data_IF_298570131184
#
_entry.id   IF_298570131184
#
_cell.length_a   1.000
_cell.length_b   1.000
_cell.length_c   1.000
_cell.angle_alpha   90.00
_cell.angle_beta   90.00
_cell.angle_gamma   90.00
#
_symmetry.space_group_name_H-M   'P 1'
#
loop_
_entity.id
_entity.type
_entity.pdbx_description
1 polymer ?
#
# COMPACT_ATOMS: atom_id res chain seq x y z
N UNK A 1 9.02 -22.42 -3.87
CA UNK A 1 9.14 -21.53 -4.17
C UNK A 1 9.91 -21.38 -5.64
N UNK A 2 9.58 -20.36 -6.72
CA UNK A 2 10.32 -19.83 -8.09
C UNK A 2 11.25 -18.51 -7.12
N UNK A 3 12.38 -18.87 -7.80
CA UNK A 3 13.83 -18.30 -7.76
C UNK A 3 13.90 -17.61 -9.17
N UNK A 4 14.17 -15.98 -9.36
CA UNK A 4 14.64 -15.68 -10.21
C UNK A 4 15.82 -14.47 -10.09
N UNK A 5 16.71 -14.51 -10.65
CA UNK A 5 17.85 -13.63 -10.68
C UNK A 5 17.43 -12.21 -12.09
N UNK A 6 17.14 -11.24 -10.88
CA UNK A 6 16.83 -9.97 -12.29
C UNK A 6 18.06 -8.89 -12.77
N UNK A 7 18.74 -8.98 -12.01
CA UNK A 7 20.49 -8.77 -12.28
C UNK A 7 21.48 -9.03 -10.72
N UNK A 8 22.85 -9.16 -11.51
CA UNK A 8 23.77 -9.40 -10.75
C UNK A 8 23.89 -9.32 -9.02
N UNK A 9 22.61 -7.96 -8.98
CA UNK A 9 22.76 -7.27 -6.98
C UNK A 9 20.98 -8.25 -6.81
N UNK A 10 20.36 -8.06 -7.88
CA UNK A 10 18.89 -8.15 -7.70
C UNK A 10 18.31 -9.50 -7.71
N UNK A 11 17.68 -10.23 -6.47
CA UNK A 11 17.09 -11.80 -6.51
C UNK A 11 15.27 -10.90 -6.45
N UNK A 12 14.25 -11.86 -6.59
CA UNK A 12 13.15 -11.84 -6.78
C UNK A 12 13.14 -13.55 -6.18
N UNK A 13 11.66 -13.55 -5.38
CA UNK A 13 11.38 -14.94 -4.78
C UNK A 13 10.04 -14.68 -4.75
N UNK A 14 9.42 -15.96 -5.73
CA UNK A 14 7.53 -15.85 -5.77
C UNK A 14 6.83 -16.95 -5.24
N UNK A 15 6.02 -17.14 -4.36
CA UNK A 15 5.58 -17.79 -4.04
C UNK A 15 4.96 -19.06 -4.35
N UNK A 16 5.34 -20.49 -4.37
CA UNK A 16 3.97 -21.50 -5.37
C UNK A 16 3.16 -22.00 -4.54
N UNK A 17 2.81 -21.76 -2.81
CA UNK A 17 2.14 -22.09 -2.05
C UNK A 17 0.48 -20.97 -2.18
N UNK A 18 1.25 -19.70 -2.41
CA UNK A 18 -0.07 -18.75 -2.18
C UNK A 18 -0.05 -17.44 -3.20
N UNK A 19 -0.75 -17.38 -4.09
CA UNK A 19 -1.11 -16.16 -5.32
C UNK A 19 0.11 -15.81 -6.00
N UNK A 20 1.41 -16.10 -6.41
CA UNK A 20 2.49 -16.03 -6.69
C UNK A 20 2.82 -14.73 -5.94
N UNK A 21 3.22 -14.08 -4.81
CA UNK A 21 3.12 -13.18 -3.89
C UNK A 21 5.02 -13.07 -4.19
N UNK A 22 5.20 -11.87 -4.16
CA UNK A 22 6.78 -11.70 -4.37
C UNK A 22 7.39 -11.01 -3.21
N UNK A 23 8.49 -11.61 -2.90
CA UNK A 23 9.35 -10.54 -2.38
C UNK A 23 10.98 -10.83 -2.98
N UNK A 24 11.59 -9.29 -2.34
CA UNK A 24 12.97 -9.77 -3.09
C UNK A 24 14.28 -9.67 -2.34
N UNK A 25 15.23 -9.04 -2.60
CA UNK A 25 16.65 -9.29 -2.28
C UNK A 25 17.45 -8.47 -2.89
N UNK A 26 18.28 -6.90 -2.51
CA UNK A 26 19.29 -5.87 -2.90
C UNK A 26 20.21 -6.81 -2.37
N UNK A 27 21.30 -7.48 -2.96
CA UNK A 27 22.79 -7.49 -2.15
C UNK A 27 23.57 -6.35 -2.87
N UNK A 28 24.58 -6.37 -1.33
CA UNK A 28 25.19 -5.23 -1.81
C UNK A 28 26.99 -5.81 -0.60
N UNK A 29 27.87 -4.94 -0.61
CA UNK A 29 28.74 -5.33 -0.17
C UNK A 29 29.32 -5.58 1.00
N UNK A 30 28.26 -4.91 1.87
CA UNK A 30 27.84 -4.32 3.12
C UNK A 30 26.77 -5.53 3.71
N UNK A 31 25.83 -6.31 2.60
CA UNK A 31 24.97 -7.10 3.26
C UNK A 31 24.11 -7.08 2.08
N UNK A 32 22.95 -7.85 2.81
CA UNK A 32 21.37 -7.34 1.82
C UNK A 32 20.27 -6.59 2.45
N UNK A 33 19.83 -5.93 1.52
CA UNK A 33 18.15 -4.94 1.12
C UNK A 33 16.86 -5.92 1.60
N UNK A 34 16.05 -7.14 2.48
CA UNK A 34 14.71 -7.97 1.87
C UNK A 34 14.26 -6.97 1.66
N UNK A 35 13.20 -7.12 0.86
CA UNK A 35 12.41 -6.46 0.61
C UNK A 35 10.71 -7.80 0.40
N UNK A 36 10.13 -7.67 1.19
CA UNK A 36 8.97 -8.22 2.14
C UNK A 36 9.58 -9.33 2.79
N UNK A 37 8.62 -10.44 2.72
CA UNK A 37 9.14 -12.15 3.05
C UNK A 37 7.54 -12.48 2.27
N UNK A 38 7.44 -13.91 2.32
CA UNK A 38 6.39 -14.75 1.93
C UNK A 38 5.45 -15.02 3.08
N UNK A 39 4.39 -15.90 2.90
CA UNK A 39 3.17 -15.72 3.37
C UNK A 39 3.83 -17.10 4.53
N UNK A 40 4.83 -17.85 4.36
CA UNK A 40 4.60 -19.33 4.65
C UNK A 40 6.29 -19.06 5.10
N UNK A 41 6.13 -19.34 6.43
CA UNK A 41 7.33 -19.69 7.04
C UNK A 41 8.34 -20.47 6.12
N UNK A 42 7.86 -21.71 6.03
CA UNK A 42 8.91 -22.71 5.16
C UNK A 42 9.35 -21.82 3.99
N UNK A 43 8.89 -20.88 2.92
CA UNK A 43 9.17 -20.64 1.80
C UNK A 43 10.23 -19.38 2.23
N UNK A 44 9.98 -18.61 3.44
CA UNK A 44 10.98 -17.87 3.52
C UNK A 44 12.31 -18.10 4.25
N UNK A 45 12.30 -19.21 5.01
CA UNK A 45 13.56 -20.19 5.17
C UNK A 45 14.39 -20.19 3.99
N UNK A 46 13.46 -20.89 3.03
CA UNK A 46 13.87 -20.90 1.46
C UNK A 46 15.30 -19.98 1.40
N UNK A 47 14.05 -18.73 1.09
CA UNK A 47 14.69 -17.75 1.05
C UNK A 47 16.49 -17.30 1.82
N UNK A 48 16.44 -17.36 2.99
CA UNK A 48 17.54 -17.62 3.59
C UNK A 48 18.52 -18.33 3.54
N UNK A 49 18.33 -19.84 3.50
CA UNK A 49 19.40 -20.76 3.13
C UNK A 49 20.08 -20.21 1.58
N UNK A 50 19.07 -19.30 0.95
CA UNK A 50 19.88 -18.77 -0.23
C UNK A 50 20.63 -18.03 0.15
N UNK A 51 19.99 -17.22 0.50
CA UNK A 51 20.81 -15.57 0.89
C UNK A 51 22.60 -16.14 1.49
N UNK A 52 22.16 -17.13 2.53
CA UNK A 52 23.55 -17.89 2.95
C UNK A 52 24.83 -17.94 2.20
N UNK A 53 23.71 -18.61 1.10
CA UNK A 53 25.08 -19.20 -0.10
C UNK A 53 25.97 -17.83 -0.96
N UNK A 54 25.17 -16.91 -0.13
CA UNK A 54 25.98 -15.19 -0.85
C UNK A 54 26.98 -14.59 -0.37
N UNK A 55 27.25 -15.71 1.15
CA UNK A 55 28.49 -15.33 2.60
C UNK A 55 27.82 -13.67 2.59
N UNK A 56 29.07 -12.93 2.87
CA UNK A 56 29.07 -11.46 3.63
C UNK A 56 27.58 -10.70 3.40
N UNK A 57 27.43 -10.96 1.64
CA UNK A 57 26.28 -10.32 1.48
C UNK A 57 25.18 -10.35 1.42
N UNK A 58 24.89 -11.61 1.68
CA UNK A 58 23.28 -12.30 1.77
C UNK A 58 22.68 -11.86 3.16
N UNK A 59 23.83 -11.50 4.32
CA UNK A 59 23.20 -11.14 5.68
C UNK A 59 22.28 -10.04 5.04
N UNK A 60 21.22 -9.92 5.94
CA UNK A 60 20.08 -8.84 5.42
C UNK A 60 20.30 -8.14 7.27
N UNK A 61 20.25 -6.90 6.36
CA UNK A 61 20.89 -5.43 7.49
C UNK A 61 19.26 -4.80 7.44
N UNK A 62 18.87 -4.51 6.16
CA UNK A 62 17.23 -4.20 6.60
C UNK A 62 16.52 -4.87 5.90
N UNK A 63 15.07 -5.06 6.22
CA UNK A 63 14.14 -5.57 5.96
C UNK A 63 12.67 -4.23 5.64
N UNK A 64 12.64 -4.08 4.56
CA UNK A 64 11.54 -3.29 4.42
C UNK A 64 10.21 -4.02 3.70
N UNK A 65 9.29 -3.34 3.83
CA UNK A 65 8.13 -3.32 4.24
C UNK A 65 6.77 -2.84 3.42
N UNK A 66 7.01 -3.43 1.76
CA UNK A 66 6.57 -2.56 1.37
C UNK A 66 5.06 -2.92 1.95
N UNK A 67 3.79 -2.89 2.65
CA UNK A 67 2.61 -2.82 2.97
C UNK A 67 2.74 -3.62 4.09
N UNK A 68 1.26 -3.05 5.05
CA UNK A 68 1.06 -4.40 6.51
C UNK A 68 0.43 -5.75 5.79
N UNK A 69 0.12 -6.10 4.96
CA UNK A 69 -0.49 -7.76 4.50
C UNK A 69 0.48 -8.69 5.23
N UNK A 70 -0.34 -10.23 5.90
CA UNK A 70 0.38 -10.75 5.81
C UNK A 70 1.44 -11.64 5.18
N UNK A 71 1.19 -11.77 3.79
CA UNK A 71 1.31 -12.41 3.06
C UNK A 71 3.17 -11.62 2.60
N UNK A 72 3.15 -10.47 2.88
CA UNK A 72 4.21 -9.58 2.76
C UNK A 72 5.04 -9.49 3.99
N UNK A 73 4.71 -9.55 5.19
CA UNK A 73 5.14 -9.82 6.73
C UNK A 73 5.43 -10.68 7.24
N UNK A 74 4.80 -11.65 7.26
CA UNK A 74 4.84 -12.98 8.52
C UNK A 74 5.78 -13.88 8.58
N UNK A 75 7.04 -13.24 7.38
CA UNK A 75 8.43 -13.98 7.42
C UNK A 75 9.22 -13.06 8.67
N UNK A 76 8.32 -11.51 8.71
CA UNK A 76 9.33 -10.29 9.47
C UNK A 76 9.84 -11.64 10.83
N UNK A 77 9.67 -12.22 11.64
CA UNK A 77 10.07 -12.70 12.68
C UNK A 77 11.51 -13.02 12.60
N UNK A 78 11.50 -14.39 11.40
CA UNK A 78 12.63 -14.74 10.57
C UNK A 78 14.07 -13.69 10.47
N UNK A 79 13.82 -12.63 10.69
CA UNK A 79 15.19 -12.13 10.50
C UNK A 79 15.07 -11.43 12.03
N UNK A 80 15.67 -11.71 12.70
CA UNK A 80 15.83 -11.04 14.27
C UNK A 80 16.93 -10.03 13.92
N UNK A 81 17.62 -10.21 13.61
CA UNK A 81 19.19 -9.50 13.62
C UNK A 81 19.10 -8.05 12.53
N UNK A 82 17.85 -7.97 11.83
CA UNK A 82 18.04 -7.35 10.30
C UNK A 82 16.51 -5.76 10.92
N UNK A 83 17.04 -4.81 11.14
CA UNK A 83 15.94 -3.60 11.54
C UNK A 83 14.98 -3.20 9.84
N UNK A 84 13.89 -3.45 10.46
CA UNK A 84 12.79 -3.46 9.57
C UNK A 84 12.11 -2.00 9.46
N UNK A 85 12.25 -1.53 7.75
CA UNK A 85 11.88 0.03 7.35
C UNK A 85 10.24 -0.83 7.10
N UNK A 86 9.46 0.80 7.02
CA UNK A 86 7.93 0.77 6.37
C UNK A 86 7.53 2.07 6.48
N UNK A 87 6.29 2.12 6.16
CA UNK A 87 5.38 3.70 6.22
C UNK A 87 5.13 3.64 7.73
N UNK A 88 4.75 4.52 7.82
CA UNK A 88 4.57 4.71 9.90
C UNK A 88 3.07 4.35 9.55
N UNK A 89 2.04 4.46 8.69
CA UNK A 89 0.95 4.15 8.16
C UNK A 89 1.00 2.15 8.50
N UNK A 90 2.13 1.54 8.07
CA UNK A 90 2.17 0.07 8.47
C UNK A 90 2.55 0.11 9.71
N UNK A 91 3.49 0.52 10.61
CA UNK A 91 3.64 0.23 11.47
C UNK A 91 1.96 0.36 12.76
N UNK A 92 2.09 1.65 12.38
CA UNK A 92 0.92 2.06 13.43
C UNK A 92 -0.56 0.99 13.46
N UNK A 93 -0.93 0.73 11.92
CA UNK A 93 -1.45 -0.52 11.82
C UNK A 93 -1.50 -2.00 12.52
N UNK A 94 -0.53 -2.12 12.03
CA UNK A 94 0.23 -3.62 12.48
C UNK A 94 0.21 -3.28 13.69
N UNK A 95 0.70 -2.84 15.22
CA UNK A 95 0.25 -2.20 16.26
C UNK A 95 -0.94 -2.04 16.66
N UNK A 96 -2.03 -1.83 15.77
CA UNK A 96 -3.65 -1.74 16.36
C UNK A 96 -4.16 -2.69 16.41
N UNK A 97 -3.97 -3.88 15.17
CA UNK A 97 -4.69 -4.91 14.74
C UNK A 97 -4.09 -6.11 14.03
N UNK A 98 -2.66 -6.21 14.35
CA UNK A 98 -2.25 -6.90 13.44
C UNK A 98 -2.14 -8.10 14.47
N UNK A 99 -1.86 -8.14 16.12
CA UNK A 99 -2.16 -9.31 16.61
C UNK A 99 -3.32 -9.88 16.29
N UNK A 100 -4.64 -9.32 16.48
CA UNK A 100 -5.88 -9.87 16.01
C UNK A 100 -6.06 -10.58 14.47
N UNK A 101 -5.10 -9.96 13.75
CA UNK A 101 -5.31 -10.61 12.14
C UNK A 101 -4.85 -11.51 11.87
N UNK A 102 -3.81 -11.92 12.59
CA UNK A 102 -2.93 -13.16 12.40
C UNK A 102 -3.17 -14.20 13.56
N UNK A 103 -4.09 -13.90 14.66
CA UNK A 103 -4.53 -15.18 15.35
C UNK A 103 -6.05 -15.93 14.26
N UNK A 104 -6.29 -15.15 13.79
CA UNK A 104 -7.34 -15.09 12.52
C UNK A 104 -6.95 -15.70 11.45
N UNK A 105 -5.86 -15.80 10.93
CA UNK A 105 -5.18 -16.23 9.75
C UNK A 105 -4.21 -17.58 10.80
N UNK A 106 -4.23 -17.83 11.77
CA UNK A 106 -3.41 -19.20 11.67
C UNK A 106 -4.81 -20.50 12.58
N UNK A 107 -5.79 -19.54 12.58
CA UNK A 107 -7.01 -19.92 12.98
C UNK A 107 -7.35 -20.84 10.95
N UNK A 108 -7.39 -20.28 10.06
CA UNK A 108 -7.82 -20.65 8.89
C UNK A 108 -6.52 -20.97 8.37
N UNK A 109 -5.23 -21.07 9.07
CA UNK A 109 -4.40 -21.19 8.09
C UNK A 109 -3.21 -22.09 8.90
N UNK A 110 -3.17 -23.54 9.33
CA UNK A 110 -2.49 -23.81 10.65
C UNK A 110 -1.09 -23.47 10.16
N UNK A 111 -0.48 -23.54 9.00
CA UNK A 111 1.04 -23.53 8.80
C UNK A 111 1.67 -22.26 9.10
N UNK A 112 0.85 -21.12 9.84
CA UNK A 112 0.82 -19.57 10.34
C UNK A 112 1.15 -19.73 11.82
N UNK A 113 0.82 -21.23 12.26
CA UNK A 113 0.89 -21.26 13.79
C UNK A 113 1.92 -20.87 14.50
N UNK A 114 3.37 -20.74 14.15
CA UNK A 114 4.59 -20.21 14.68
C UNK A 114 4.74 -18.81 13.94
N UNK A 115 4.49 -18.09 13.08
CA UNK A 115 4.33 -16.85 12.75
C UNK A 115 4.26 -16.07 14.37
N UNK A 116 4.97 -14.68 14.38
CA UNK A 116 5.15 -13.85 15.07
C UNK A 116 5.14 -12.23 14.94
N UNK A 117 4.05 -11.60 15.07
CA UNK A 117 4.09 -10.08 14.73
C UNK A 117 4.90 -9.94 15.12
N UNK A 118 5.94 -9.09 14.00
CA UNK A 118 7.02 -7.97 14.24
C UNK A 118 6.65 -7.33 13.20
N UNK A 119 7.09 -5.87 14.23
CA UNK A 119 6.42 -4.37 12.80
C UNK A 119 7.64 -3.66 13.09
N UNK A 120 7.15 -2.81 11.61
CA UNK A 120 8.54 -1.86 11.40
C UNK A 120 9.18 -0.79 12.41
N UNK A 121 11.13 -0.80 12.98
CA UNK A 121 11.09 -0.52 13.36
C UNK A 121 11.50 1.12 13.01
N UNK A 122 12.02 1.11 11.83
CA UNK A 122 12.10 2.38 11.05
C UNK A 122 11.02 2.83 10.41
N UNK A 123 10.97 4.01 10.57
CA UNK A 123 9.38 4.58 9.83
C UNK A 123 9.52 5.65 9.02
N UNK A 124 8.96 5.99 8.16
CA UNK A 124 8.75 7.27 7.00
C UNK A 124 7.94 7.51 6.73
N UNK A 125 7.45 8.77 6.12
CA UNK A 125 5.71 9.35 5.84
C UNK A 125 5.64 9.43 4.38
N UNK A 126 7.25 10.12 3.32
CA UNK A 126 6.96 10.27 2.02
C UNK A 126 7.50 9.75 1.26
N UNK A 127 8.81 9.84 1.76
CA UNK A 127 10.32 9.29 1.07
C UNK A 127 11.47 8.99 1.87
N UNK A 128 11.87 8.23 1.47
CA UNK A 128 13.52 7.95 2.11
C UNK A 128 13.88 7.11 1.75
N UNK A 129 15.43 7.90 1.38
CA UNK A 129 16.92 6.87 0.47
C UNK A 129 17.55 5.99 2.01
N UNK A 130 17.93 4.66 1.48
CA UNK A 130 18.47 4.07 2.28
C UNK A 130 19.89 3.46 1.51
N UNK A 131 21.28 3.77 2.03
CA UNK A 131 22.59 3.32 1.55
C UNK A 131 23.05 2.58 2.58
N UNK A 132 23.40 1.25 1.30
CA UNK A 132 24.32 0.46 1.97
C UNK A 132 25.11 -0.52 0.72
N UNK A 133 26.66 -0.59 1.13
CA UNK A 133 26.99 -1.11 0.78
C UNK A 133 27.73 -0.68 -0.89
N UNK A 134 27.51 0.78 -1.15
CA UNK A 134 27.48 0.93 -2.81
C UNK A 134 26.06 1.28 -3.29
N UNK A 135 24.51 0.93 -3.10
CA UNK A 135 23.89 0.80 -3.60
C UNK A 135 23.16 1.75 -3.06
N UNK A 136 22.14 2.28 -3.47
CA UNK A 136 20.80 3.51 -3.05
C UNK A 136 19.99 2.47 -3.63
N UNK A 137 18.74 2.44 -2.75
CA UNK A 137 17.45 2.43 -2.43
C UNK A 137 16.82 3.59 -2.13
N UNK A 138 15.35 4.24 -2.74
CA UNK A 138 14.89 5.02 -2.77
C UNK A 138 13.26 4.09 -2.40
N UNK A 139 12.51 4.76 -1.11
CA UNK A 139 11.01 4.00 -0.30
C UNK A 139 10.51 5.07 -0.95
N UNK A 140 9.77 5.09 -1.35
CA UNK A 140 8.47 5.86 -2.02
C UNK A 140 6.87 5.36 -1.88
N UNK A 141 6.32 6.43 -1.40
CA UNK A 141 4.99 6.08 -0.85
C UNK A 141 4.31 6.06 -2.10
N UNK A 142 3.18 4.89 -2.14
CA UNK A 142 2.56 4.70 -3.59
C UNK A 142 1.64 3.61 -2.42
N UNK A 143 0.10 5.14 -2.20
CA UNK A 143 -0.88 4.38 -1.51
C UNK A 143 -1.93 3.78 -2.39
N UNK A 144 -2.92 3.30 -2.10
CA UNK A 144 -4.41 2.58 -2.67
C UNK A 144 -4.70 1.34 -2.61
N UNK A 145 -3.57 1.01 -2.85
CA UNK A 145 -4.07 -0.80 -2.06
C UNK A 145 -4.39 -0.91 -0.88
N UNK A 146 -3.22 -0.25 -0.34
CA UNK A 146 -3.75 0.29 1.50
C UNK A 146 -3.16 1.27 1.40
N UNK A 147 -3.82 2.17 2.71
CA UNK A 147 -2.84 3.42 3.12
C UNK A 147 -1.68 3.81 3.39
N UNK A 148 -0.77 2.42 3.66
CA UNK A 148 0.43 2.32 3.82
C UNK A 148 1.45 1.79 3.24
N UNK A 149 0.58 1.94 2.05
CA UNK A 149 1.81 1.45 0.84
C UNK A 149 3.10 2.37 0.24
N UNK A 150 4.29 1.75 0.23
CA UNK A 150 5.10 1.83 -0.24
C UNK A 150 5.49 1.31 -1.57
N UNK A 151 6.88 1.99 -2.51
CA UNK A 151 7.54 0.87 -3.56
C UNK A 151 8.79 1.00 -3.17
N UNK A 152 9.66 0.10 -3.96
CA UNK A 152 11.07 0.37 -3.25
C UNK A 152 11.85 0.25 -4.49
N UNK A 153 12.64 1.62 -4.97
CA UNK A 153 13.28 1.75 -6.10
C UNK A 153 14.50 1.87 -5.62
N UNK A 154 15.07 0.56 -6.60
CA UNK A 154 16.98 0.44 -6.75
C UNK A 154 17.80 1.02 -7.72
N UNK A 155 17.93 2.42 -7.67
CA UNK A 155 18.29 3.46 -8.19
C UNK A 155 19.06 3.03 -9.55
N UNK A 156 20.78 2.25 -8.99
CA UNK A 156 21.64 1.75 -10.36
C UNK A 156 21.03 0.81 -11.39
N UNK A 157 20.12 0.21 -11.03
CA UNK A 157 19.47 -0.93 -11.50
C UNK A 157 17.95 -0.78 -12.51
N UNK A 158 17.75 0.61 -11.74
CA UNK A 158 16.48 0.79 -12.28
C UNK A 158 14.94 0.34 -12.22
N UNK A 159 15.20 -0.59 -11.10
CA UNK A 159 14.60 -1.75 -10.99
C UNK A 159 13.21 -1.16 -9.30
N UNK A 160 12.28 -1.42 -9.77
CA UNK A 160 10.96 -1.08 -8.88
C UNK A 160 10.58 -2.09 -8.34
N UNK A 161 10.40 -2.52 -6.93
CA UNK A 161 9.20 -3.62 -6.45
C UNK A 161 7.95 -2.56 -5.77
N UNK A 162 7.01 -2.85 -6.74
CA UNK A 162 5.83 -1.60 -6.34
C UNK A 162 5.10 -2.03 -5.33
N UNK A 163 5.09 -3.44 -4.81
CA UNK A 163 4.17 -4.24 -4.07
C UNK A 163 3.02 -4.06 -4.75
N UNK A 164 1.93 -3.99 -3.42
CA UNK A 164 0.63 -4.31 -4.61
C UNK A 164 -0.09 -3.00 -5.01
N UNK A 165 0.74 -1.98 -5.60
CA UNK A 165 0.59 -0.77 -6.14
C UNK A 165 0.55 -1.21 -7.50
N UNK A 166 1.26 -2.39 -7.84
CA UNK A 166 0.76 -3.49 -9.20
C UNK A 166 0.89 -4.82 -8.92
N UNK A 167 -0.10 -5.13 -9.30
CA UNK A 167 -0.36 -6.67 -9.32
C UNK A 167 -1.42 -6.78 -10.31
N UNK A 168 -1.34 -8.06 -11.00
CA UNK A 168 -1.75 -8.66 -12.40
C UNK A 168 -3.81 -8.47 -12.07
N UNK A 169 -4.25 -8.11 -10.94
CA UNK A 169 -5.70 -7.90 -11.03
C UNK A 169 -5.08 -6.50 -9.80
N UNK A 170 -5.60 -5.00 -10.79
CA UNK A 170 -5.50 -4.19 -9.62
C UNK A 170 -6.87 -4.58 -8.14
N UNK A 171 -6.07 -4.11 -6.84
CA UNK A 171 -7.18 -4.41 -5.41
C UNK A 171 -7.23 -3.20 -4.44
N UNK A 172 -8.05 -2.50 -4.44
CA UNK A 172 -8.11 -1.71 -3.29
C UNK A 172 -9.37 -1.83 -2.37
N UNK A 173 -9.65 -2.89 -2.29
CA UNK A 173 -10.67 -3.23 -1.28
C UNK A 173 -10.38 -2.54 0.33
N UNK A 174 -8.77 -3.05 0.51
CA UNK A 174 -8.33 -2.22 1.97
C UNK A 174 -7.61 -0.45 1.84
N UNK A 175 -8.00 0.07 0.81
CA UNK A 175 -7.57 1.60 0.32
C UNK A 175 -8.55 2.31 -0.32
N UNK A 176 -8.05 2.99 -1.42
CA UNK A 176 -8.94 3.73 -1.92
C UNK A 176 -8.21 3.56 -3.73
N UNK A 177 -9.52 3.72 -4.21
CA UNK A 177 -8.88 3.36 -5.65
C UNK A 177 -8.30 4.82 -6.62
N UNK A 178 -8.72 5.85 -6.40
CA UNK A 178 -8.11 7.03 -6.33
C UNK A 178 -6.71 7.25 -6.32
N UNK A 179 -6.23 7.34 -4.79
CA UNK A 179 -4.73 7.27 -4.75
C UNK A 179 -4.29 5.83 -5.84
N UNK A 180 -4.50 4.73 -5.43
CA UNK A 180 -4.21 3.65 -6.57
C UNK A 180 -4.32 3.94 -7.82
N UNK A 181 -4.78 4.76 -8.47
CA UNK A 181 -5.00 5.19 -9.85
C UNK A 181 -3.63 6.22 -9.89
N UNK A 182 -3.76 6.95 -9.02
CA UNK A 182 -2.23 8.20 -9.00
C UNK A 182 -0.86 7.68 -8.68
N UNK A 183 -0.77 6.45 -7.54
CA UNK A 183 -0.05 5.70 -7.17
C UNK A 183 0.42 4.28 -8.81
N UNK A 184 -0.47 4.38 -9.87
CA UNK A 184 -0.24 3.25 -11.13
C UNK A 184 0.12 5.11 -11.58
N UNK A 185 -0.24 5.95 -11.77
CA UNK A 185 0.35 6.88 -13.22
C UNK A 185 1.70 7.33 -12.85
N UNK A 186 2.10 7.69 -11.29
CA UNK A 186 3.28 7.81 -10.86
C UNK A 186 4.35 6.58 -11.54
N UNK A 187 3.78 5.01 -11.15
CA UNK A 187 5.03 4.45 -11.92
C UNK A 187 4.89 4.60 -13.05
N UNK A 188 3.93 4.83 -13.65
CA UNK A 188 4.18 4.72 -15.59
C UNK A 188 5.22 5.67 -16.27
N UNK A 189 5.21 6.89 -15.36
CA UNK A 189 6.07 7.98 -15.85
C UNK A 189 8.04 7.72 -15.11
N UNK A 190 8.29 6.76 -14.45
CA UNK A 190 8.91 6.69 -14.18
C UNK A 190 9.81 5.70 -15.09
N UNK A 191 11.42 6.07 -15.26
CA UNK A 191 12.09 5.27 -16.09
C UNK A 191 13.29 3.92 -15.69
N UNK A 192 11.95 2.91 -15.55
CA UNK A 192 12.25 0.96 -15.20
C UNK A 192 12.53 0.35 -16.53
N UNK A 193 13.51 -0.32 -16.31
CA UNK A 193 14.19 -1.73 -16.32
C UNK A 193 13.21 -2.81 -15.83
N UNK A 194 12.89 -3.22 -14.82
CA UNK A 194 11.85 -3.85 -14.39
C UNK A 194 10.90 -3.54 -13.04
N UNK A 195 10.12 -4.07 -12.74
CA UNK A 195 9.35 -4.20 -12.34
C UNK A 195 8.80 -5.23 -11.47
N UNK A 196 8.56 -5.83 -10.11
CA UNK A 196 8.65 -6.72 -9.09
C UNK A 196 7.16 -6.31 -8.84
N UNK A 197 6.35 -7.19 -9.28
CA UNK A 197 4.97 -6.56 -8.87
C UNK A 197 4.92 -7.68 -7.21
N UNK A 198 3.62 -6.76 -6.81
CA UNK A 198 3.05 -7.19 -5.22
C UNK A 198 3.01 -8.90 -4.70
N UNK A 199 2.42 -9.56 -6.50
CA UNK A 199 2.10 -10.44 -6.87
C UNK A 199 2.02 -10.80 -8.55
N UNK A 200 2.56 -11.72 -9.15
CA UNK A 200 2.83 -12.47 -10.55
C UNK A 200 4.20 -12.09 -10.86
N UNK A 201 4.65 -12.34 -12.10
CA UNK A 201 5.87 -12.50 -12.63
C UNK A 201 6.23 -10.79 -12.22
N UNK A 202 7.74 -10.88 -12.86
CA UNK A 202 8.82 -9.50 -13.15
C UNK A 202 8.27 -9.11 -14.65
N UNK A 203 8.27 -7.64 -14.26
CA UNK A 203 7.71 -7.43 -15.51
C UNK A 203 9.01 -6.61 -16.68
N UNK A 204 9.34 -6.97 -17.73
CA UNK A 204 10.05 -6.19 -18.59
C UNK A 204 9.80 -5.06 -18.65
N UNK A 205 10.57 -4.15 -19.27
CA UNK A 205 10.76 -2.82 -19.64
C UNK A 205 9.83 -2.39 -20.75
N UNK A 206 9.37 -3.22 -21.71
CA UNK A 206 8.99 -3.28 -22.82
C UNK A 206 7.19 -3.58 -22.54
N UNK A 207 6.51 -4.31 -21.62
CA UNK A 207 5.86 -4.65 -21.06
C UNK A 207 4.79 -3.74 -20.37
N UNK A 208 5.91 -2.84 -19.38
CA UNK A 208 5.49 -1.83 -18.21
C UNK A 208 4.73 -0.67 -18.95
N UNK A 209 4.38 -0.94 -19.51
CA UNK A 209 3.30 0.79 -19.89
C UNK A 209 2.10 0.15 -20.29
N UNK A 210 2.35 -0.88 -21.05
CA UNK A 210 0.88 -1.76 -21.58
C UNK A 210 0.01 -2.58 -20.30
N UNK A 211 0.69 -2.63 -19.57
CA UNK A 211 0.70 -3.45 -17.84
C UNK A 211 0.17 -2.63 -17.05
N UNK A 212 0.23 -1.44 -17.21
CA UNK A 212 0.06 -0.46 -16.16
C UNK A 212 -1.22 0.65 -17.10
N UNK A 213 -1.38 0.35 -18.03
CA UNK A 213 -2.65 1.14 -18.95
C UNK A 213 -3.68 -0.05 -18.43
N UNK A 214 -3.66 -1.31 -18.79
CA UNK A 214 -4.68 -2.19 -18.83
C UNK A 214 -5.07 -2.10 -16.95
N UNK A 215 -4.09 -2.05 -16.48
CA UNK A 215 -4.67 -1.76 -15.17
C UNK A 215 -5.67 -0.62 -14.66
N UNK A 216 -5.36 0.72 -15.06
CA UNK A 216 -5.83 1.80 -15.49
C UNK A 216 -7.33 1.79 -15.71
N UNK A 217 -6.95 1.22 -16.81
CA UNK A 217 -8.16 0.64 -17.79
C UNK A 217 -9.28 -0.19 -16.95
N UNK A 218 -8.81 -1.00 -16.52
CA UNK A 218 -9.49 -1.88 -15.83
C UNK A 218 -10.30 -1.40 -14.53
N UNK A 219 -9.61 -0.51 -13.62
CA UNK A 219 -10.19 0.35 -12.30
C UNK A 219 -11.28 1.72 -12.91
N UNK A 220 -10.80 1.88 -14.31
CA UNK A 220 -11.98 2.69 -14.43
C UNK A 220 -13.09 2.16 -14.89
N UNK A 221 -13.21 1.17 -15.91
CA UNK A 221 -14.33 0.14 -16.22
C UNK A 221 -15.21 -0.12 -15.13
N UNK A 222 -15.05 -0.69 -14.05
CA UNK A 222 -15.55 -0.94 -12.88
C UNK A 222 -16.05 -0.01 -12.03
N UNK A 223 -15.83 0.95 -12.27
CA UNK A 223 -15.95 2.27 -11.41
C UNK A 223 -17.35 2.55 -12.15
N UNK A 224 -17.17 2.91 -13.54
CA UNK A 224 -18.18 3.36 -15.00
C UNK A 224 -19.51 2.50 -14.38
N UNK A 225 -19.03 1.07 -14.33
CA UNK A 225 -20.07 -0.06 -14.58
C UNK A 225 -21.11 -0.07 -13.50
N UNK A 226 -20.43 0.25 -11.73
CA UNK A 226 -20.81 0.11 -10.79
C UNK A 226 -21.70 1.50 -10.72
N UNK A 227 -21.11 2.45 -10.91
CA UNK A 227 -22.07 3.84 -10.90
C UNK A 227 -22.93 3.79 -11.69
N UNK A 228 -23.18 3.44 -12.97
CA UNK A 228 -24.47 3.36 -13.85
C UNK A 228 -25.45 2.62 -13.11
N UNK A 229 -24.96 1.24 -12.25
CA UNK A 229 -26.02 0.21 -11.85
C UNK A 229 -26.42 0.99 -10.75
N UNK A 230 -25.71 1.66 -9.78
CA UNK A 230 -25.76 2.46 -8.66
C UNK A 230 -26.91 3.54 -8.86
N UNK A 231 -26.87 4.44 -9.73
CA UNK A 231 -27.55 5.34 -10.44
C UNK A 231 -29.12 4.48 -10.74
N UNK A 232 -28.91 3.61 -11.28
CA UNK A 232 -30.23 2.89 -12.10
C UNK A 232 -30.66 2.16 -10.52
N UNK A 233 -30.64 2.21 -9.62
CA UNK A 233 -31.28 1.63 -8.46
C UNK A 233 -30.85 0.27 -8.41
N UNK A 234 -30.22 0.28 -8.56
CA UNK A 234 -29.34 -1.74 -8.59
C UNK A 234 -29.06 -2.02 -7.22
N UNK A 235 -29.22 -3.18 -6.64
CA UNK A 235 -28.47 -3.80 -5.52
C UNK A 235 -27.03 -4.51 -5.74
N UNK A 236 -26.43 -4.72 -4.36
CA UNK A 236 -25.26 -5.90 -4.63
C UNK A 236 -25.67 -6.86 -5.41
N UNK A 237 -26.56 -7.28 -5.69
CA UNK A 237 -26.43 -8.60 -6.12
C UNK A 237 -26.57 -8.20 -7.79
N UNK A 238 -26.59 -7.31 -8.05
CA UNK A 238 -26.68 -6.64 -9.52
C UNK A 238 -25.25 -6.65 -10.33
N UNK A 239 -24.20 -6.80 -9.14
CA UNK A 239 -22.56 -6.57 -9.48
C UNK A 239 -22.33 -8.11 -10.12
N UNK A 240 -22.37 -9.41 -9.71
CA UNK A 240 -22.61 -10.23 -10.40
C UNK A 240 -22.66 -10.53 -11.12
N UNK A 241 -23.57 -9.17 -12.06
CA UNK A 241 -23.25 -9.50 -14.07
C UNK A 241 -21.92 -8.49 -14.73
N UNK A 242 -21.35 -7.65 -13.87
CA UNK A 242 -20.39 -7.20 -14.27
C UNK A 242 -19.30 -8.50 -13.82
N UNK A 243 -18.73 -9.17 -14.98
CA UNK A 243 -17.44 -9.95 -14.95
C UNK A 243 -16.12 -9.47 -15.31
N UNK A 244 -14.98 -10.17 -14.91
CA UNK A 244 -13.66 -9.55 -15.12
C UNK A 244 -13.67 -9.66 -16.42
N UNK A 245 -13.82 -10.25 -17.12
CA UNK A 245 -13.53 -10.26 -19.08
C UNK A 245 -14.36 -9.28 -19.36
N UNK A 246 -15.22 -8.76 -19.54
CA UNK A 246 -15.92 -7.31 -19.84
C UNK A 246 -15.11 -6.34 -19.37
N UNK A 247 -14.36 -6.29 -18.20
CA UNK A 247 -13.61 -5.46 -17.42
C UNK A 247 -11.68 -5.50 -18.22
N UNK A 248 -11.68 -6.25 -18.97
CA UNK A 248 -10.52 -6.21 -19.77
C UNK A 248 -9.55 -7.11 -19.17
N UNK A 249 -9.94 -8.04 -17.79
CA UNK A 249 -9.00 -9.09 -17.27
C UNK A 249 -9.12 -10.09 -17.77
N UNK A 250 -8.04 -11.19 -18.04
CA UNK A 250 -8.47 -12.89 -18.02
C UNK A 250 -8.09 -13.23 -16.96
N UNK A 251 -8.92 -13.59 -15.94
CA UNK A 251 -9.16 -14.19 -14.84
C UNK A 251 -7.88 -15.80 -14.88
N UNK A 252 -7.54 -16.20 -16.02
CA UNK A 252 -7.15 -17.58 -16.14
C UNK A 252 -5.94 -17.77 -15.10
N UNK A 253 -5.03 -16.92 -15.46
CA UNK A 253 -3.46 -16.98 -14.89
C UNK A 253 -3.63 -16.16 -13.12
N UNK A 254 -4.52 -16.03 -12.43
CA UNK A 254 -4.86 -15.07 -11.26
C UNK A 254 -5.68 -15.76 -10.53
N UNK A 255 -4.79 -16.30 -9.63
CA UNK A 255 -5.84 -16.88 -8.62
C UNK A 255 -6.77 -16.52 -7.79
N UNK A 256 -7.97 -16.75 -7.71
CA UNK A 256 -8.75 -15.54 -6.65
C UNK A 256 -9.31 -14.60 -7.28
N UNK A 257 -9.07 -14.48 -8.78
CA UNK A 257 -9.33 -13.29 -9.18
C UNK A 257 -10.65 -12.57 -9.52
N UNK A 258 -11.82 -13.65 -9.13
CA UNK A 258 -13.29 -13.68 -9.23
C UNK A 258 -13.62 -12.81 -8.56
N UNK A 259 -13.11 -13.61 -6.86
CA UNK A 259 -13.88 -12.85 -5.67
C UNK A 259 -12.99 -11.92 -5.60
N UNK A 260 -11.78 -11.38 -5.95
CA UNK A 260 -11.23 -10.27 -5.67
C UNK A 260 -11.76 -9.27 -6.94
N UNK A 261 -12.06 -9.21 -7.98
CA UNK A 261 -12.83 -8.58 -8.05
C UNK A 261 -14.21 -8.36 -8.15
N UNK A 262 -15.38 -8.96 -7.20
CA UNK A 262 -16.25 -8.96 -6.93
C UNK A 262 -16.17 -7.81 -5.68
N UNK A 263 -14.84 -8.01 -4.90
CA UNK A 263 -14.71 -7.25 -3.56
C UNK A 263 -14.41 -5.63 -3.94
N UNK A 264 -13.89 -5.31 -5.10
CA UNK A 264 -13.50 -4.23 -6.23
C UNK A 264 -15.06 -3.95 -6.00
N UNK A 265 -15.74 -4.23 -6.86
CA UNK A 265 -17.27 -3.82 -6.89
C UNK A 265 -17.72 -3.85 -5.81
N UNK A 266 -18.00 -4.67 -4.84
CA UNK A 266 -18.53 -3.99 -3.72
C UNK A 266 -18.22 -2.90 -3.12
N UNK A 267 -17.09 -2.40 -3.11
CA UNK A 267 -15.92 -1.70 -2.22
C UNK A 267 -16.66 -0.37 -2.81
N UNK A 268 -16.50 -0.16 -4.54
CA UNK A 268 -17.22 0.90 -5.20
C UNK A 268 -18.42 1.21 -4.92
N UNK A 269 -19.56 0.10 -4.59
CA UNK A 269 -20.69 0.55 -4.70
C UNK A 269 -21.02 0.69 -3.41
N UNK A 270 -20.83 0.54 -1.95
CA UNK A 270 -20.74 1.08 -0.55
C UNK A 270 -20.17 2.33 -0.63
N UNK A 271 -18.72 2.98 -1.34
CA UNK A 271 -18.42 4.06 -1.09
C UNK A 271 -19.19 5.07 -1.62
N UNK A 272 -20.34 4.97 -3.10
CA UNK A 272 -20.94 5.89 -3.42
C UNK A 272 -22.34 5.84 -2.75
N UNK A 273 -22.86 4.47 -1.98
CA UNK A 273 -23.57 4.23 -1.24
C UNK A 273 -23.72 5.58 0.27
N UNK A 274 -22.10 6.32 0.64
CA UNK A 274 -22.08 6.57 1.83
C UNK A 274 -21.48 8.29 1.12
N UNK A 275 -21.13 8.37 -0.08
CA UNK A 275 -21.18 9.58 -0.22
C UNK A 275 -22.54 11.05 -0.07
N UNK A 276 -23.41 10.36 0.01
CA UNK A 276 -25.23 11.48 -0.28
C UNK A 276 -24.72 11.69 1.23
N UNK A 277 -24.61 10.66 2.21
CA UNK A 277 -24.70 11.40 3.83
C UNK A 277 -23.40 11.90 4.20
N UNK A 278 -22.22 11.97 3.74
CA UNK A 278 -21.39 12.99 3.99
C UNK A 278 -21.36 14.38 3.59
N UNK A 279 -22.04 14.34 2.66
CA UNK A 279 -22.31 16.10 1.39
C UNK A 279 -23.65 16.47 2.27
N UNK A 280 -24.61 15.17 2.24
CA UNK A 280 -25.81 16.21 3.56
C UNK A 280 -25.16 16.43 5.22
N UNK A 281 -24.49 15.91 5.49
CA UNK A 281 -23.88 16.55 6.89
C UNK A 281 -23.11 17.48 6.97
N UNK A 282 -22.24 17.50 6.11
CA UNK A 282 -21.31 18.49 5.69
C UNK A 282 -21.90 20.23 5.08
N UNK A 283 -22.91 19.96 4.22
CA UNK A 283 -23.79 21.05 3.93
C UNK A 283 -24.86 21.08 5.15
N UNK A 284 -24.90 20.43 6.24
CA UNK A 284 -25.89 20.60 7.04
C UNK A 284 -25.01 21.62 8.21
N UNK A 285 -24.07 20.99 8.44
CA UNK A 285 -22.65 21.60 9.48
C UNK A 285 -22.64 23.34 9.10
N UNK A 286 -22.54 22.86 7.52
CA UNK A 286 -22.01 24.50 6.61
C UNK A 286 -23.48 25.75 7.34
N UNK A 287 -24.77 24.99 6.98
CA UNK A 287 -25.85 26.04 6.99
C UNK A 287 -25.87 26.29 8.54
N UNK A 288 -25.18 25.22 9.31
CA UNK A 288 -25.92 25.39 10.96
C UNK A 288 -24.56 26.65 11.67
N UNK A 289 -23.23 26.61 10.76
CA UNK A 289 -22.58 27.26 11.42
C UNK A 289 -22.38 28.97 10.96
N UNK A 290 -23.40 28.91 9.19
CA UNK A 290 -24.00 30.62 8.71
C UNK A 290 -24.80 30.81 9.40
N UNK A 291 -25.88 29.81 10.04
CA UNK A 291 -27.15 30.43 10.58
C UNK A 291 -26.86 30.92 12.75
N UNK A 292 -25.57 30.68 12.80
CA UNK A 292 -25.20 31.41 14.33
C UNK A 292 -25.30 32.35 14.35
N UNK A 293 -25.90 33.63 14.75
CA UNK A 293 -25.82 34.95 15.41
C UNK A 293 -24.77 35.60 15.59
N UNK A 294 -24.43 36.34 15.07
CA UNK A 294 -22.70 37.14 15.21
C UNK A 294 -23.27 37.82 16.56
N UNK A 295 -22.20 37.76 17.43
CA UNK A 295 -22.38 38.02 19.19
C UNK A 295 -21.82 39.41 18.83
N UNK A 296 -22.69 40.39 18.95
CA UNK A 296 -22.85 42.11 18.81
C UNK A 296 -21.95 41.53 20.18
N UNK A 297 -20.83 42.61 19.88
CA UNK A 297 -19.76 43.57 20.72
C UNK A 297 -20.57 44.69 21.50
N UNK A 298 -21.12 44.11 22.60
CA UNK A 298 -21.41 45.56 23.11
C UNK A 298 -20.25 46.29 23.23
N UNK A 299 -20.31 47.00 23.29
CA UNK A 299 -19.42 48.73 23.59
C UNK A 299 -19.29 49.28 24.36
N UNK A 300 -18.45 49.55 25.59
CA UNK A 300 -18.24 49.50 26.68
C UNK A 300 -18.56 51.09 26.62
N UNK A 301 -19.01 51.99 27.86
CA UNK A 301 -19.04 53.48 27.58
C UNK A 301 -18.09 54.34 28.43
N UNK A 302 -17.23 55.15 27.68
CA UNK A 302 -15.93 55.72 27.34
C UNK A 302 -16.50 56.79 28.73
N UNK A 303 -15.61 57.20 29.97
CA UNK A 303 -15.67 57.70 30.92
C UNK A 303 -14.87 58.58 30.72
N UNK A 304 -15.74 60.14 30.39
CA UNK A 304 -14.96 61.41 30.01
C UNK A 304 -13.98 61.72 31.50
N UNK A 305 -12.84 61.90 31.87
CA UNK A 305 -12.01 62.11 32.64
C UNK A 305 -11.82 63.55 32.71
N UNK A 306 -12.29 64.28 33.59
CA UNK A 306 -11.55 65.85 33.94
C UNK A 306 -10.57 65.92 34.13
N UNK A 307 -10.00 67.07 33.96
CA UNK A 307 -8.61 67.51 33.61
C UNK A 307 -8.65 68.31 35.12
N UNK A 308 -7.56 67.83 35.46
CA UNK A 308 -7.05 69.06 36.56
C UNK A 308 -5.29 69.29 36.57
N UNK A 309 -5.13 70.46 36.29
CA UNK A 309 -3.64 71.36 36.60
C UNK A 309 -3.22 71.35 38.00
N UNK A 310 -1.88 71.62 37.73
CA UNK A 310 -0.89 71.99 38.96
C UNK A 310 0.02 71.41 38.92
N UNK A 311 1.32 72.61 38.90
CA UNK A 311 2.19 73.32 39.19
C UNK A 311 2.79 72.69 40.07
N UNK A 312 4.62 72.60 39.35
CA UNK A 312 5.99 72.86 39.88
C UNK A 312 6.30 72.25 41.56
N UNK A 313 7.59 71.29 41.13
CA UNK A 313 8.69 71.67 41.15
C UNK A 313 9.53 71.05 41.34
#
# INVERSE_FOLDING_TARGET
MKRDRVSDDVCVFTSALYAQVTAGAVLTSEGAIMIDTLPFPDETREIIEYLKTEGPRGVVRYLVNTHRHGDHTHGNYLFPEANIIGHRLCRETMLRWGAQSLEDAKQATPQLAEVQLRVPDITFEQEMSVYLGGVTVDLLYLPGHTIDGIGVFVRGERILFSGDALMPLPSFVWGDREQLVDSMQRIKVMELEHIVQGHGDVLLRGEIPEIIDQGLSYLELIYQRVKKRFEAKGTERDLEKITIEKCGISPIAIEGARQLHHANLLKIFRTLREQPIKADKEDKERRESQAAPAKTKRSAPTKRGRKKATREA
#
